data_IF_130997114416
#
_entry.id   IF_130997114416
#
_cell.length_a   1.000
_cell.length_b   1.000
_cell.length_c   1.000
_cell.angle_alpha   90.00
_cell.angle_beta   90.00
_cell.angle_gamma   90.00
#
_symmetry.space_group_name_H-M   'P 1'
#
loop_
_entity.id
_entity.type
_entity.pdbx_description
1 polymer ?
#
# COMPACT_ATOMS: atom_id res chain seq x y z
N UNK A 1 0.10 -23.07 -12.52
CA UNK A 1 0.58 -21.89 -12.44
C UNK A 1 1.39 -21.57 -14.26
N UNK A 2 1.64 -20.39 -14.86
CA UNK A 2 2.31 -20.41 -15.93
C UNK A 2 3.14 -19.96 -16.22
N UNK A 3 4.77 -20.27 -15.87
CA UNK A 3 5.73 -19.13 -16.15
C UNK A 3 5.83 -18.29 -17.42
N UNK A 4 5.59 -17.65 -17.67
CA UNK A 4 5.85 -16.36 -18.89
C UNK A 4 6.96 -15.45 -18.45
N UNK A 5 8.37 -15.49 -19.79
CA UNK A 5 9.70 -15.06 -19.76
C UNK A 5 9.97 -14.02 -20.63
N UNK A 6 8.88 -13.89 -21.73
CA UNK A 6 8.73 -13.00 -23.04
C UNK A 6 7.41 -12.29 -23.23
N UNK A 7 7.78 -11.22 -23.57
CA UNK A 7 6.39 -10.84 -23.98
C UNK A 7 5.50 -11.13 -24.67
N UNK A 8 5.81 -11.96 -26.05
CA UNK A 8 5.17 -12.75 -27.03
C UNK A 8 4.30 -14.09 -26.22
N UNK A 9 5.39 -14.56 -24.87
CA UNK A 9 4.36 -15.72 -23.97
C UNK A 9 3.30 -14.81 -23.38
N UNK A 10 3.44 -14.22 -23.02
CA UNK A 10 2.82 -12.72 -22.09
C UNK A 10 1.41 -12.53 -23.22
N UNK A 11 1.43 -12.51 -24.23
CA UNK A 11 0.58 -11.97 -25.11
C UNK A 11 -0.28 -13.32 -25.78
N UNK A 12 0.19 -14.24 -25.86
CA UNK A 12 -0.43 -15.62 -26.26
C UNK A 12 -1.20 -16.35 -25.07
N UNK A 13 -0.54 -16.09 -23.67
CA UNK A 13 -1.66 -16.01 -22.36
C UNK A 13 -2.75 -15.67 -22.17
N UNK A 14 -2.52 -14.32 -22.41
CA UNK A 14 -3.51 -13.69 -22.38
C UNK A 14 -5.08 -13.48 -23.37
N UNK A 15 -4.15 -13.73 -24.68
CA UNK A 15 -4.93 -14.52 -25.62
C UNK A 15 -6.12 -15.61 -25.28
N UNK A 16 -5.57 -16.22 -24.77
CA UNK A 16 -5.94 -18.11 -24.08
C UNK A 16 -6.57 -17.70 -23.09
N UNK A 17 -6.66 -17.13 -22.49
CA UNK A 17 -7.47 -16.73 -20.85
C UNK A 17 -8.80 -16.09 -21.44
N UNK A 18 -8.80 -15.37 -22.71
CA UNK A 18 -10.17 -14.43 -23.26
C UNK A 18 -10.54 -13.34 -22.22
N UNK A 19 -11.78 -12.58 -22.20
CA UNK A 19 -12.08 -11.90 -21.69
C UNK A 19 -12.55 -11.95 -20.14
N UNK A 20 -11.62 -13.30 -19.32
CA UNK A 20 -11.97 -12.96 -17.97
C UNK A 20 -11.33 -11.43 -17.25
N UNK A 21 -11.63 -11.27 -16.29
CA UNK A 21 -10.97 -10.07 -15.24
C UNK A 21 -9.40 -10.51 -15.16
N UNK A 22 -8.88 -9.76 -15.01
CA UNK A 22 -7.20 -10.18 -14.74
C UNK A 22 -6.74 -9.12 -13.75
N UNK A 23 -6.60 -9.14 -12.47
CA UNK A 23 -6.29 -8.86 -11.15
C UNK A 23 -3.97 -8.83 -11.50
N UNK A 24 -4.07 -7.36 -11.47
CA UNK A 24 -2.06 -8.02 -11.33
C UNK A 24 -1.88 -7.26 -10.03
N UNK A 25 -0.45 -8.25 -9.29
CA UNK A 25 0.10 -7.92 -8.50
C UNK A 25 2.06 -7.71 -9.05
N UNK A 26 2.11 -6.41 -9.30
CA UNK A 26 4.00 -6.09 -9.32
C UNK A 26 4.43 -6.73 -8.07
N UNK A 27 6.07 -7.51 -8.26
CA UNK A 27 6.76 -7.43 -7.18
C UNK A 27 8.10 -7.52 -8.11
N UNK A 28 9.11 -7.51 -7.22
CA UNK A 28 10.64 -7.47 -7.64
C UNK A 28 10.94 -8.89 -7.23
N UNK A 29 10.23 -9.55 -7.14
CA UNK A 29 10.78 -11.43 -6.47
C UNK A 29 11.10 -11.38 -5.01
N UNK A 30 11.57 -12.81 -4.56
CA UNK A 30 11.62 -12.93 -3.37
C UNK A 30 10.71 -12.98 -2.29
N UNK A 31 9.50 -13.90 -2.78
CA UNK A 31 8.49 -13.50 -2.19
C UNK A 31 8.32 -14.36 -1.16
N UNK A 32 6.99 -13.33 0.25
CA UNK A 32 6.98 -13.68 1.35
C UNK A 32 5.70 -13.32 1.76
N UNK A 33 5.25 -13.88 3.16
CA UNK A 33 4.00 -13.83 3.23
C UNK A 33 3.26 -12.18 3.16
N UNK A 34 4.06 -11.74 3.15
CA UNK A 34 3.00 -10.12 2.67
C UNK A 34 2.66 -10.41 1.14
N UNK A 35 3.14 -11.08 -0.05
CA UNK A 35 3.06 -10.91 -1.44
C UNK A 35 2.26 -12.26 -1.44
N UNK A 36 2.28 -13.27 -0.88
CA UNK A 36 0.70 -14.08 -0.71
C UNK A 36 -0.28 -13.80 -0.42
N UNK A 37 -0.80 -12.86 0.41
CA UNK A 37 -1.08 -12.10 0.86
C UNK A 37 -2.01 -11.15 -0.09
N UNK A 38 -1.18 -10.53 -0.86
CA UNK A 38 -1.38 -9.60 -2.14
C UNK A 38 -2.39 -10.58 -3.40
N UNK A 39 -1.54 -11.51 -3.11
CA UNK A 39 -1.95 -12.28 -4.54
C UNK A 39 -3.57 -13.19 -3.46
N UNK A 40 -3.95 -13.92 -2.88
CA UNK A 40 -4.78 -14.25 -2.05
C UNK A 40 -5.66 -13.21 -2.17
N UNK A 41 -5.82 -11.71 -1.72
CA UNK A 41 -6.70 -10.85 -1.85
C UNK A 41 -6.85 -10.49 -3.57
N UNK A 42 -5.70 -10.54 -4.55
CA UNK A 42 -6.12 -11.02 -6.12
C UNK A 42 -6.90 -12.18 -6.40
N UNK A 43 -6.92 -13.08 -5.61
CA UNK A 43 -7.33 -14.54 -6.05
C UNK A 43 -9.69 -14.42 -5.80
N UNK A 44 -9.73 -13.43 -4.88
CA UNK A 44 -11.29 -13.53 -4.77
C UNK A 44 -12.17 -13.35 -5.48
N UNK A 45 -13.25 -13.57 -5.62
CA UNK A 45 -13.70 -13.34 -6.92
C UNK A 45 -14.70 -12.27 -7.07
N UNK A 46 -14.94 -12.06 -8.21
CA UNK A 46 -16.12 -10.64 -8.16
C UNK A 46 -16.85 -10.94 -9.26
N UNK A 47 -17.96 -10.23 -8.90
CA UNK A 47 -19.38 -10.32 -9.82
C UNK A 47 -19.18 -10.76 -11.52
N UNK A 48 -18.14 -10.61 -11.92
CA UNK A 48 -18.15 -10.75 -13.23
C UNK A 48 -16.95 -12.27 -12.95
N UNK A 49 -16.77 -12.79 -12.38
CA UNK A 49 -16.12 -14.38 -12.21
C UNK A 49 -15.38 -14.36 -11.52
N UNK A 50 -14.34 -15.64 -11.63
CA UNK A 50 -13.36 -15.87 -11.16
C UNK A 50 -12.33 -14.95 -11.85
N UNK A 51 -11.47 -14.30 -11.16
CA UNK A 51 -10.57 -13.74 -11.55
C UNK A 51 -8.84 -14.21 -12.30
N UNK A 52 -8.35 -14.15 -13.11
CA UNK A 52 -6.86 -14.70 -13.57
C UNK A 52 -6.06 -13.66 -12.35
N UNK A 53 -5.21 -14.04 -11.84
CA UNK A 53 -3.92 -13.71 -11.03
C UNK A 53 -2.97 -13.54 -11.92
N UNK A 54 -2.57 -12.71 -12.66
CA UNK A 54 -0.81 -12.19 -12.61
C UNK A 54 -0.35 -11.53 -11.95
N UNK A 55 1.16 -12.68 -11.78
CA UNK A 55 2.44 -11.85 -10.56
C UNK A 55 3.40 -11.53 -11.77
N UNK A 56 4.08 -10.26 -11.49
CA UNK A 56 5.15 -10.42 -12.15
C UNK A 56 6.46 -10.47 -11.06
N UNK A 57 7.36 -11.08 -11.42
CA UNK A 57 8.80 -11.01 -11.05
C UNK A 57 9.77 -10.38 -11.66
N UNK A 58 10.12 -9.08 -11.59
CA UNK A 58 11.40 -8.37 -12.14
C UNK A 58 11.89 -7.10 -11.06
N UNK A 59 13.02 -7.67 -11.00
CA UNK A 59 14.30 -6.41 -10.17
C UNK A 59 14.54 -5.29 -11.10
N UNK A 60 13.87 -4.08 -10.92
CA UNK A 60 13.57 -3.11 -12.32
C UNK A 60 15.13 -2.41 -11.62
N UNK A 61 15.85 -2.49 -12.45
CA UNK A 61 17.07 -1.14 -12.07
C UNK A 61 17.15 0.09 -12.11
N UNK A 62 15.95 0.52 -12.70
CA UNK A 62 15.77 2.39 -12.60
C UNK A 62 14.99 2.80 -11.46
N UNK A 63 14.61 1.69 -10.60
CA UNK A 63 14.56 2.19 -9.67
C UNK A 63 15.62 2.05 -7.98
N UNK A 64 16.38 1.28 -8.66
CA UNK A 64 17.90 1.21 -7.49
C UNK A 64 19.18 2.71 -7.89
N UNK A 65 19.46 3.31 -6.74
CA UNK A 65 20.81 4.21 -6.80
C UNK A 65 22.03 3.82 -6.71
N UNK A 66 22.69 4.14 -7.28
CA UNK A 66 24.39 4.06 -7.60
C UNK A 66 24.77 3.22 -6.16
N UNK A 67 24.63 3.41 -5.39
CA UNK A 67 24.70 2.87 -3.95
C UNK A 67 23.98 1.66 -3.28
N UNK A 68 22.59 1.38 -3.86
CA UNK A 68 21.52 0.61 -3.40
C UNK A 68 21.74 -0.63 -3.13
N UNK A 69 21.14 -1.82 -3.18
CA UNK A 69 21.07 -3.28 -3.03
C UNK A 69 20.74 -3.95 -4.56
N UNK A 70 20.79 -3.56 -5.50
CA UNK A 70 20.62 -4.06 -7.20
C UNK A 70 21.14 -5.20 -7.20
N UNK A 71 22.41 -5.16 -7.17
CA UNK A 71 23.38 -6.01 -7.17
C UNK A 71 23.02 -7.71 -6.36
N UNK A 72 23.27 -7.03 -4.95
CA UNK A 72 22.36 -8.19 -3.96
C UNK A 72 21.55 -8.20 -3.95
N UNK A 73 20.39 -7.95 -4.92
CA UNK A 73 18.73 -7.95 -4.39
C UNK A 73 18.69 -9.49 -4.45
N UNK A 74 17.71 -10.07 -3.58
CA UNK A 74 17.90 -11.89 -3.56
C UNK A 74 17.06 -12.10 -5.25
N UNK A 75 17.16 -13.26 -5.59
CA UNK A 75 16.60 -13.62 -7.19
C UNK A 75 16.08 -15.11 -6.38
N UNK A 76 15.13 -15.43 -6.55
CA UNK A 76 14.58 -16.86 -6.50
C UNK A 76 13.36 -17.71 -7.33
N UNK A 77 13.72 -17.56 -8.46
CA UNK A 77 11.97 -17.81 -9.17
C UNK A 77 11.78 -19.01 -9.12
N UNK A 78 12.33 -19.83 -8.75
CA UNK A 78 11.51 -21.29 -8.16
C UNK A 78 11.23 -21.26 -7.16
N UNK A 79 11.69 -20.72 -6.15
CA UNK A 79 10.70 -20.14 -5.07
C UNK A 79 9.62 -18.99 -5.28
N UNK A 80 9.72 -18.40 -5.57
CA UNK A 80 8.77 -17.24 -6.05
C UNK A 80 7.81 -18.14 -6.67
N UNK A 81 7.57 -19.14 -7.83
CA UNK A 81 6.77 -19.68 -8.46
C UNK A 81 5.98 -20.65 -7.54
N UNK A 82 6.66 -21.51 -6.47
CA UNK A 82 5.87 -21.94 -5.47
C UNK A 82 4.90 -21.23 -4.75
N UNK A 83 5.29 -20.06 -4.63
CA UNK A 83 4.62 -18.86 -3.35
C UNK A 83 3.49 -18.38 -4.10
N UNK A 84 3.71 -17.87 -5.11
CA UNK A 84 3.26 -17.58 -6.19
C UNK A 84 1.66 -18.29 -6.43
N UNK A 85 1.89 -19.60 -6.99
CA UNK A 85 0.91 -20.93 -6.78
C UNK A 85 0.20 -21.05 -5.99
N UNK A 86 0.98 -21.18 -5.27
CA UNK A 86 0.05 -21.85 -3.94
C UNK A 86 -0.99 -20.51 -2.97
N UNK A 87 -0.54 -19.36 -3.45
CA UNK A 87 -1.24 -18.20 -2.99
C UNK A 87 -2.37 -18.25 -4.18
N UNK A 88 -2.56 -18.36 -5.21
CA UNK A 88 -3.39 -18.49 -6.14
C UNK A 88 -3.29 -17.62 -7.19
N UNK A 89 -2.19 -17.53 -7.33
CA UNK A 89 -1.83 -17.17 -9.06
C UNK A 89 -2.10 -17.97 -9.93
N UNK A 90 -2.39 -17.31 -11.49
CA UNK A 90 -2.81 -18.27 -12.24
C UNK A 90 -1.47 -18.39 -13.19
N UNK A 91 -0.81 -17.16 -13.88
CA UNK A 91 0.54 -17.15 -14.29
C UNK A 91 1.60 -16.49 -13.55
N UNK A 92 2.79 -16.34 -13.56
CA UNK A 92 4.01 -15.24 -13.26
C UNK A 92 4.71 -15.21 -14.57
N UNK A 93 4.89 -13.50 -14.72
CA UNK A 93 5.63 -13.06 -15.59
C UNK A 93 7.10 -12.59 -14.92
N UNK A 94 8.09 -13.32 -15.40
CA UNK A 94 9.60 -12.98 -14.97
C UNK A 94 10.17 -12.66 -16.70
N UNK A 95 10.28 -11.46 -16.66
CA UNK A 95 11.28 -11.16 -18.02
C UNK A 95 12.38 -10.96 -17.64
N UNK A 96 13.50 -10.73 -18.77
CA UNK A 96 14.38 -10.18 -18.71
C UNK A 96 14.94 -8.83 -18.67
N UNK A 97 15.66 -8.01 -18.34
CA UNK A 97 15.87 -6.38 -18.41
C UNK A 97 15.73 -6.32 -19.71
N UNK A 98 16.45 -6.74 -20.94
CA UNK A 98 16.56 -6.59 -22.26
C UNK A 98 14.91 -6.85 -22.75
N UNK A 99 14.15 -8.03 -22.49
CA UNK A 99 12.30 -8.05 -22.95
C UNK A 99 11.62 -6.85 -22.52
N UNK A 100 12.34 -5.83 -21.01
CA UNK A 100 11.71 -5.29 -20.75
C UNK A 100 12.14 -3.74 -21.62
N UNK A 101 13.42 -3.41 -21.70
CA UNK A 101 13.85 -2.62 -22.32
C UNK A 101 15.23 -2.77 -23.65
N UNK A 102 14.79 -3.02 -24.65
CA UNK A 102 15.17 -3.66 -25.57
C UNK A 102 15.97 -2.66 -26.32
N UNK A 103 16.20 -1.35 -25.96
CA UNK A 103 17.26 0.27 -26.48
C UNK A 103 18.07 0.06 -25.19
N UNK A 104 17.72 -0.41 -23.94
CA UNK A 104 18.76 -0.14 -22.85
C UNK A 104 18.15 1.08 -22.28
N UNK A 105 19.10 1.34 -20.87
CA UNK A 105 18.80 2.76 -20.62
C UNK A 105 18.43 4.44 -21.23
N UNK A 106 19.36 4.48 -22.36
CA UNK A 106 19.91 5.64 -22.61
C UNK A 106 18.46 6.52 -23.70
N UNK A 107 17.62 5.45 -24.42
CA UNK A 107 16.69 5.83 -24.96
C UNK A 107 15.43 5.33 -24.55
N UNK A 108 15.38 5.20 -23.39
CA UNK A 108 14.12 5.08 -22.42
C UNK A 108 13.29 6.11 -22.42
N UNK A 109 12.00 6.06 -22.73
CA UNK A 109 10.72 6.52 -22.45
C UNK A 109 10.49 6.91 -20.93
N UNK A 110 10.25 7.38 -20.03
CA UNK A 110 10.58 7.59 -18.26
C UNK A 110 9.20 8.41 -18.12
N UNK A 111 8.70 7.84 -17.07
CA UNK A 111 7.24 8.78 -16.62
C UNK A 111 7.96 9.40 -15.58
N UNK A 112 7.74 10.81 -15.27
CA UNK A 112 8.07 11.50 -14.20
C UNK A 112 6.64 11.50 -13.12
N UNK A 113 6.55 11.32 -11.99
CA UNK A 113 5.66 11.54 -11.37
C UNK A 113 5.20 12.56 -11.11
N UNK A 114 4.30 13.73 -10.57
CA UNK A 114 4.31 14.78 -10.15
C UNK A 114 5.27 15.34 -8.68
N UNK A 115 5.93 16.08 -9.02
CA UNK A 115 7.21 16.73 -8.00
C UNK A 115 6.55 17.02 -6.40
N UNK A 116 5.53 17.43 -6.61
CA UNK A 116 4.52 17.48 -4.88
C UNK A 116 4.49 16.08 -4.33
N UNK A 117 4.41 14.98 -5.07
CA UNK A 117 4.38 13.46 -4.48
C UNK A 117 5.45 13.32 -3.67
N UNK A 118 6.59 13.55 -4.57
CA UNK A 118 8.21 13.01 -4.41
C UNK A 118 9.08 14.08 -3.49
N UNK A 119 8.48 15.04 -3.12
CA UNK A 119 9.66 16.15 -2.17
C UNK A 119 9.70 15.74 -0.93
N UNK A 120 9.38 14.72 -0.06
CA UNK A 120 8.89 14.13 1.63
C UNK A 120 9.20 12.68 0.98
N UNK A 121 9.33 11.90 2.61
CA UNK A 121 9.60 11.01 2.34
C UNK A 121 10.34 9.97 1.63
N UNK A 122 10.29 8.94 1.31
CA UNK A 122 11.27 7.96 0.34
C UNK A 122 11.79 9.18 -0.59
N UNK A 123 11.18 9.66 -1.38
CA UNK A 123 11.03 10.39 -2.46
C UNK A 123 12.53 11.15 -2.26
N UNK A 124 12.27 12.27 -1.19
CA UNK A 124 13.67 13.55 -0.44
C UNK A 124 14.62 12.26 -0.85
N UNK A 125 15.25 10.90 0.06
CA UNK A 125 15.81 10.27 0.29
C UNK A 125 16.72 9.56 -1.09
N UNK A 126 15.44 9.00 -1.69
CA UNK A 126 15.44 8.09 -3.29
C UNK A 126 15.47 9.32 -4.27
N UNK A 127 15.90 10.24 -4.75
CA UNK A 127 15.94 11.06 -5.92
C UNK A 127 15.43 9.90 -7.39
N UNK A 128 15.30 10.20 -8.09
CA UNK A 128 14.48 9.69 -9.24
C UNK A 128 13.82 7.99 -9.18
N UNK A 129 13.49 7.15 -7.50
CA UNK A 129 13.73 6.28 -7.44
C UNK A 129 11.83 5.96 -7.81
N UNK A 130 10.83 6.75 -7.38
CA UNK A 130 9.42 6.74 -8.19
C UNK A 130 9.56 6.92 -9.51
N UNK A 131 10.48 7.83 -10.20
CA UNK A 131 10.53 7.66 -11.99
C UNK A 131 10.64 6.44 -12.70
N UNK A 132 12.17 5.56 -11.83
CA UNK A 132 12.05 4.40 -12.21
C UNK A 132 10.60 3.35 -11.70
N UNK A 133 10.19 3.48 -10.68
CA UNK A 133 9.08 2.64 -10.40
C UNK A 133 7.70 2.94 -10.94
N UNK A 134 7.44 3.91 -11.50
CA UNK A 134 6.26 4.83 -12.25
C UNK A 134 6.51 4.40 -13.64
N UNK A 135 7.75 4.19 -14.12
CA UNK A 135 7.90 3.91 -15.88
C UNK A 135 8.23 2.34 -15.25
N UNK A 136 8.23 1.22 -14.89
CA UNK A 136 8.53 0.14 -14.85
C UNK A 136 6.64 -0.38 -14.80
N UNK A 137 6.21 0.13 -13.86
CA UNK A 137 4.79 -0.12 -13.52
C UNK A 137 3.88 0.23 -15.01
N UNK A 138 3.88 1.06 -15.41
CA UNK A 138 2.98 1.69 -16.46
C UNK A 138 3.57 0.88 -17.77
N UNK A 139 4.69 0.44 -18.15
CA UNK A 139 5.13 -0.55 -19.17
C UNK A 139 4.57 -1.79 -18.67
N UNK A 140 4.57 -1.96 -17.62
CA UNK A 140 4.14 -3.05 -17.32
C UNK A 140 2.40 -3.34 -17.56
N UNK A 141 1.85 -2.29 -17.30
CA UNK A 141 0.15 -1.98 -17.38
C UNK A 141 0.11 -1.64 -19.05
N UNK A 142 0.59 -1.49 -19.62
CA UNK A 142 0.19 -1.13 -21.42
C UNK A 142 0.47 -2.48 -21.73
N UNK A 143 1.33 -3.54 -21.16
CA UNK A 143 1.79 -5.01 -21.60
C UNK A 143 0.62 -5.87 -21.20
N UNK A 144 -0.08 -6.16 -20.05
CA UNK A 144 -0.39 -6.53 -19.58
C UNK A 144 -1.98 -6.68 -19.69
N UNK A 145 -2.36 -4.89 -19.57
CA UNK A 145 -3.90 -4.29 -19.52
C UNK A 145 -4.42 -5.11 -18.97
N UNK A 146 -4.33 -4.93 -17.09
CA UNK A 146 -5.05 -5.46 -15.95
C UNK A 146 -6.73 -4.36 -15.56
N UNK A 147 -7.40 -5.43 -15.13
CA UNK A 147 -8.81 -4.79 -14.83
C UNK A 147 -8.44 -4.14 -13.21
N UNK A 148 -7.68 -4.72 -12.22
CA UNK A 148 -7.14 -4.16 -11.04
C UNK A 148 -5.34 -4.33 -10.79
N UNK A 149 -5.19 -3.30 -10.64
CA UNK A 149 -3.84 -3.24 -9.98
C UNK A 149 -3.57 -3.61 -8.27
N UNK A 150 -2.87 -4.38 -7.66
CA UNK A 150 -2.92 -4.62 -6.27
C UNK A 150 -1.38 -4.23 -5.66
N UNK A 151 -1.42 -3.26 -5.01
CA UNK A 151 -0.24 -3.01 -3.84
C UNK A 151 -0.73 -3.01 -2.58
N UNK A 152 0.44 -3.48 -1.57
CA UNK A 152 1.02 -3.17 -0.67
C UNK A 152 1.04 -2.03 0.15
N UNK A 153 0.42 -1.57 1.16
CA UNK A 153 0.41 -0.15 1.93
C UNK A 153 1.66 0.15 3.00
N UNK A 154 2.32 -1.23 2.53
CA UNK A 154 3.68 -0.99 3.78
C UNK A 154 4.27 0.21 2.74
N UNK A 155 4.16 0.18 1.59
CA UNK A 155 5.16 1.28 0.48
C UNK A 155 3.98 2.18 0.07
N UNK A 156 3.23 3.13 1.30
CA UNK A 156 2.38 4.28 1.11
C UNK A 156 2.35 5.28 0.03
N UNK A 157 3.54 5.72 0.57
CA UNK A 157 3.97 6.76 -0.98
C UNK A 157 4.14 6.24 -2.14
N UNK A 158 4.78 5.02 -2.74
CA UNK A 158 4.90 4.02 -4.04
C UNK A 158 2.61 4.41 -4.42
N UNK A 159 2.06 3.53 -3.52
CA UNK A 159 0.53 3.17 -3.82
C UNK A 159 0.11 4.85 -4.22
N UNK A 160 -0.16 5.98 -3.50
CA UNK A 160 -0.14 7.08 -3.56
C UNK A 160 -0.05 7.55 -5.36
N UNK A 161 1.66 8.19 -5.29
CA UNK A 161 2.09 7.86 -6.28
C UNK A 161 1.40 7.25 -7.67
N UNK A 162 1.16 5.85 -7.23
CA UNK A 162 0.70 5.35 -9.00
C UNK A 162 -0.72 5.24 -8.95
N UNK A 163 -1.28 5.11 -7.88
CA UNK A 163 -3.01 6.31 -7.95
C UNK A 163 -2.84 7.19 -8.70
N UNK A 164 -1.96 8.08 -8.84
CA UNK A 164 -2.43 9.28 -9.01
C UNK A 164 -1.66 9.49 -10.85
N UNK A 165 -0.60 9.01 -11.00
CA UNK A 165 -0.01 8.43 -12.30
C UNK A 165 -1.12 7.90 -13.34
N UNK A 166 -1.76 6.60 -12.63
CA UNK A 166 -3.15 5.81 -13.46
C UNK A 166 -4.31 7.12 -13.70
N UNK A 167 -4.68 7.76 -12.40
CA UNK A 167 -5.46 8.83 -13.14
C UNK A 167 -5.12 9.81 -13.52
N UNK A 168 -4.06 10.15 -14.36
CA UNK A 168 -4.14 11.28 -14.62
C UNK A 168 -3.60 10.96 -16.10
N UNK A 169 -3.29 9.74 -16.30
CA UNK A 169 -3.24 9.15 -17.56
C UNK A 169 -4.69 8.69 -18.15
N UNK A 170 -5.39 8.55 -17.64
CA UNK A 170 -6.80 7.98 -17.71
C UNK A 170 -6.84 6.92 -17.83
N UNK A 171 -6.30 6.06 -17.31
CA UNK A 171 -6.13 4.25 -17.47
C UNK A 171 -7.13 3.90 -16.63
N UNK A 172 -7.62 2.78 -17.36
CA UNK A 172 -9.10 2.53 -16.73
C UNK A 172 -8.81 1.10 -15.93
N UNK A 173 -7.98 1.39 -14.62
CA UNK A 173 -7.21 0.17 -13.88
C UNK A 173 -7.59 0.88 -12.42
N UNK A 174 -8.45 -0.24 -12.15
CA UNK A 174 -8.63 0.03 -10.43
C UNK A 174 -7.70 -0.40 -9.65
N UNK A 175 -6.95 0.66 -8.54
CA UNK A 175 -5.53 0.48 -7.59
C UNK A 175 -6.01 0.34 -6.74
N UNK A 176 -5.90 -1.12 -6.03
CA UNK A 176 -6.24 -1.64 -4.89
C UNK A 176 -5.22 -1.68 -3.47
N UNK A 177 -5.17 -1.00 -2.45
CA UNK A 177 -4.66 -1.33 -1.40
C UNK A 177 -4.84 -2.46 -0.77
N UNK A 178 -3.17 -3.27 0.03
CA UNK A 178 -3.82 -4.34 0.54
C UNK A 178 -3.00 -4.07 2.19
N UNK A 179 -3.39 -4.32 3.11
CA UNK A 179 -2.73 -3.82 4.31
C UNK A 179 -1.47 -4.50 4.67
N UNK A 180 -0.68 -4.03 4.93
CA UNK A 180 0.58 -4.15 5.43
C UNK A 180 0.79 -5.61 6.17
N UNK A 181 1.25 -6.94 5.56
CA UNK A 181 1.20 -8.47 6.82
C UNK A 181 2.15 -7.80 7.60
N UNK A 182 2.58 -7.96 8.68
CA UNK A 182 3.24 -7.97 10.22
C UNK A 182 3.53 -9.59 10.49
N UNK A 183 4.57 -9.66 10.75
CA UNK A 183 5.40 -10.61 11.60
C UNK A 183 4.91 -10.47 13.46
N UNK A 184 5.09 -12.14 13.95
CA UNK A 184 4.48 -12.28 14.96
C UNK A 184 4.49 -10.75 16.40
N UNK A 185 6.24 -10.17 16.08
CA UNK A 185 6.40 -8.82 16.90
C UNK A 185 5.81 -7.59 16.34
N UNK A 186 5.10 -7.59 15.01
CA UNK A 186 4.53 -6.34 14.43
C UNK A 186 5.45 -5.82 13.57
N UNK A 187 6.49 -6.40 13.08
CA UNK A 187 7.78 -6.20 12.25
C UNK A 187 7.16 -6.49 10.86
N UNK A 188 6.73 -5.02 9.85
CA UNK A 188 6.40 -5.05 8.75
C UNK A 188 7.31 -6.21 7.53
N UNK A 189 6.54 -7.10 6.85
CA UNK A 189 7.53 -7.92 6.29
C UNK A 189 7.83 -7.56 4.69
N UNK A 190 9.08 -7.78 4.59
CA UNK A 190 9.64 -7.07 3.68
C UNK A 190 10.69 -8.33 2.93
N UNK A 191 10.90 -8.75 1.59
CA UNK A 191 12.12 -9.61 1.84
C UNK A 191 13.63 -9.04 1.87
N UNK A 192 14.02 -7.76 2.27
CA UNK A 192 14.84 -7.01 3.26
C UNK A 192 15.24 -7.46 4.73
N UNK A 193 14.46 -8.04 5.35
CA UNK A 193 13.84 -8.28 6.58
C UNK A 193 15.26 -9.83 6.64
N UNK A 194 15.40 -10.15 5.32
CA UNK A 194 16.49 -10.94 5.22
C UNK A 194 18.06 -11.27 5.70
N UNK A 195 18.43 -9.52 5.28
CA UNK A 195 19.53 -9.62 5.73
C UNK A 195 19.95 -8.94 6.92
N UNK A 196 19.19 -9.27 8.16
CA UNK A 196 19.10 -8.47 9.59
C UNK A 196 19.63 -9.60 9.93
N UNK A 197 20.54 -9.50 10.63
CA UNK A 197 21.15 -10.78 11.96
C UNK A 197 20.18 -10.39 12.42
N UNK A 198 20.15 -11.82 13.95
CA UNK A 198 19.80 -11.84 15.05
C UNK A 198 19.42 -10.93 16.12
N UNK A 199 20.80 -9.99 16.19
CA UNK A 199 20.62 -8.79 16.73
C UNK A 199 19.45 -7.91 16.34
N UNK A 200 20.46 -7.18 15.00
CA UNK A 200 19.21 -6.30 14.54
C UNK A 200 17.80 -6.52 14.07
N UNK A 201 17.74 -7.83 13.85
CA UNK A 201 16.37 -8.33 13.85
C UNK A 201 15.36 -7.99 15.29
N UNK A 202 15.85 -7.80 16.19
CA UNK A 202 15.65 -7.62 17.33
C UNK A 202 15.33 -5.90 17.74
N UNK A 203 16.48 -5.21 16.81
CA UNK A 203 16.14 -3.64 16.77
C UNK A 203 15.08 -3.69 16.29
N UNK A 204 14.87 -3.78 14.79
CA UNK A 204 13.82 -3.45 13.96
C UNK A 204 12.72 -3.81 14.29
N UNK A 205 12.01 -4.72 15.31
CA UNK A 205 10.50 -4.48 15.69
C UNK A 205 10.44 -3.31 16.58
N UNK A 206 11.62 -2.55 17.17
CA UNK A 206 11.31 -1.24 17.67
C UNK A 206 10.66 -0.32 16.95
N UNK A 207 10.56 -0.27 15.49
CA UNK A 207 9.96 0.52 14.57
C UNK A 207 8.76 0.65 14.77
N UNK A 208 8.00 -0.46 14.70
CA UNK A 208 6.74 -0.81 14.43
C UNK A 208 6.13 -0.23 15.60
N UNK A 209 6.46 -0.93 16.95
CA UNK A 209 6.31 0.06 18.26
C UNK A 209 6.76 1.07 18.74
N UNK A 210 7.05 1.72 18.30
CA UNK A 210 7.22 3.03 18.61
C UNK A 210 6.46 4.12 17.92
N UNK A 211 6.01 3.53 16.69
CA UNK A 211 4.79 4.21 15.79
C UNK A 211 3.76 3.65 16.44
N UNK A 212 3.32 2.62 16.85
CA UNK A 212 2.12 2.35 17.69
C UNK A 212 2.28 3.25 19.15
N UNK A 213 3.01 3.55 19.92
CA UNK A 213 3.23 4.22 20.81
C UNK A 213 2.73 5.70 20.62
N UNK A 214 3.75 6.06 19.35
CA UNK A 214 3.32 7.84 19.39
C UNK A 214 1.96 8.18 18.07
N UNK A 215 1.50 6.83 17.94
CA UNK A 215 -0.03 6.96 17.85
C UNK A 215 -0.87 6.83 18.78
N UNK A 216 -0.95 5.91 20.01
CA UNK A 216 -1.25 5.67 21.29
C UNK A 216 -1.06 7.00 22.29
N UNK A 217 0.18 7.52 21.64
CA UNK A 217 0.36 8.49 23.36
C UNK A 217 -0.69 9.94 22.63
N UNK A 218 -1.19 9.73 21.60
CA UNK A 218 -2.57 11.02 21.75
C UNK A 218 -3.43 10.53 22.33
N UNK A 219 -3.72 9.74 23.40
CA UNK A 219 -4.79 9.38 24.33
C UNK A 219 -5.09 9.86 25.03
N UNK A 220 -4.32 11.25 25.50
CA UNK A 220 -4.10 12.26 26.77
C UNK A 220 -4.52 13.64 26.26
N UNK A 221 -4.64 14.07 24.91
CA UNK A 221 -4.78 15.45 24.80
C UNK A 221 -6.43 15.21 24.23
N UNK A 222 -7.31 16.16 24.63
CA UNK A 222 -9.00 16.26 24.76
C UNK A 222 -8.96 15.90 23.41
N UNK A 223 -10.28 15.27 22.93
CA UNK A 223 -10.70 15.33 22.01
C UNK A 223 -11.31 16.48 20.98
N UNK A 224 -10.89 16.67 19.48
CA UNK A 224 -11.17 17.89 19.37
C UNK A 224 -10.27 19.30 19.17
N UNK A 225 -9.09 19.14 19.89
CA UNK A 225 -7.89 20.19 20.24
C UNK A 225 -6.64 19.92 19.07
N UNK A 226 -6.24 20.64 18.33
CA UNK A 226 -5.11 20.49 17.31
C UNK A 226 -3.74 19.72 18.42
N UNK A 227 -3.27 19.08 17.41
CA UNK A 227 -2.21 18.38 18.67
C UNK A 227 -0.93 18.91 17.25
N UNK A 228 -0.23 19.58 18.44
CA UNK A 228 0.95 19.50 17.30
C UNK A 228 1.91 18.26 17.17
N UNK A 229 2.41 18.26 15.73
CA UNK A 229 2.87 16.95 15.88
C UNK A 229 4.67 16.91 16.05
N UNK A 230 4.72 17.98 16.21
CA UNK A 230 6.85 18.43 16.34
C UNK A 230 7.22 17.58 17.23
N UNK A 231 6.39 17.86 18.81
CA UNK A 231 6.78 16.57 20.20
C UNK A 231 6.57 15.15 19.69
N UNK A 232 5.44 14.74 19.16
CA UNK A 232 5.06 13.52 18.08
C UNK A 232 6.36 12.49 17.64
N UNK A 233 6.85 13.73 16.49
CA UNK A 233 7.91 13.60 15.99
C UNK A 233 9.26 13.29 16.38
N UNK A 234 9.65 14.32 17.32
CA UNK A 234 10.78 14.44 17.86
C UNK A 234 10.79 12.99 18.97
N UNK A 235 9.75 12.60 19.52
CA UNK A 235 9.61 11.76 20.55
C UNK A 235 9.82 10.56 20.09
N UNK A 236 9.18 10.14 18.71
CA UNK A 236 9.58 8.76 17.88
C UNK A 236 11.12 8.85 17.53
N UNK A 237 11.50 10.01 17.23
CA UNK A 237 12.66 10.10 16.77
C UNK A 237 14.01 9.23 17.84
N UNK A 238 13.58 10.09 18.62
CA UNK A 238 14.69 9.34 20.00
C UNK A 238 14.55 8.27 20.30
N UNK A 239 13.24 7.94 20.31
CA UNK A 239 12.81 6.27 20.87
C UNK A 239 13.17 5.38 19.73
N UNK A 240 13.16 5.95 17.87
CA UNK A 240 14.17 4.81 17.36
C UNK A 240 16.09 4.62 17.92
N UNK A 241 16.02 6.10 17.59
CA UNK A 241 17.54 6.37 17.86
C UNK A 241 17.98 5.52 18.93
N UNK A 242 17.53 6.27 20.05
CA UNK A 242 17.75 5.04 21.38
C UNK A 242 18.11 3.05 21.38
N UNK A 243 16.86 3.15 20.58
CA UNK A 243 16.66 1.52 19.48
C UNK A 243 18.43 1.38 18.58
N UNK A 244 19.23 2.03 18.43
CA UNK A 244 20.66 2.10 17.45
C UNK A 244 20.08 2.10 16.41
N UNK A 245 18.46 2.34 16.00
CA UNK A 245 18.77 2.84 14.58
C UNK A 245 18.85 3.94 13.80
N UNK A 246 19.15 4.10 12.92
CA UNK A 246 19.78 5.37 12.45
C UNK A 246 18.64 6.57 11.10
N UNK A 247 18.15 7.37 12.26
CA UNK A 247 16.43 7.62 11.48
C UNK A 247 16.95 8.28 10.26
N UNK A 248 16.32 7.77 9.08
CA UNK A 248 16.40 8.99 7.45
C UNK A 248 15.48 9.75 7.65
N UNK A 249 13.99 10.03 8.17
CA UNK A 249 12.85 10.24 8.33
C UNK A 249 11.57 9.86 9.41
N UNK A 250 11.47 10.80 10.29
CA UNK A 250 10.03 10.33 11.06
C UNK A 250 9.47 11.60 10.54
N UNK A 251 8.30 11.54 9.54
CA UNK A 251 7.62 12.45 9.21
C UNK A 251 6.15 12.10 9.03
N UNK A 252 5.14 13.21 9.25
CA UNK A 252 3.73 13.07 9.13
C UNK A 252 3.01 13.84 7.99
N UNK A 253 2.40 13.76 7.51
CA UNK A 253 1.91 14.38 6.04
C UNK A 253 0.38 13.97 5.79
N UNK A 254 -0.02 14.72 4.76
CA UNK A 254 -1.76 14.28 4.54
C UNK A 254 -1.45 12.89 3.80
N UNK A 255 -2.17 11.58 4.22
CA UNK A 255 -1.90 10.32 3.17
C UNK A 255 -2.48 10.40 1.97
N UNK A 256 -3.32 11.53 1.43
CA UNK A 256 -3.86 11.23 -0.29
C UNK A 256 -2.32 12.23 -1.23
N UNK A 257 -2.10 13.84 -0.75
CA UNK A 257 -1.48 14.96 -0.96
C UNK A 257 -0.27 14.71 -0.85
N UNK A 258 0.35 13.65 0.36
CA UNK A 258 1.88 13.58 1.18
C UNK A 258 2.28 14.61 1.43
N UNK A 259 1.40 15.81 1.67
CA UNK A 259 2.40 16.98 2.10
C UNK A 259 2.29 17.13 3.34
N UNK A 260 3.29 17.60 3.90
CA UNK A 260 3.59 17.92 5.80
C UNK A 260 2.49 18.57 6.49
N UNK A 261 2.26 17.94 7.78
CA UNK A 261 1.39 18.32 8.63
C UNK A 261 2.28 18.37 9.92
N UNK A 262 2.00 19.85 10.03
CA UNK A 262 2.12 20.44 11.35
C UNK A 262 0.96 20.03 12.59
N UNK A 263 -0.14 20.19 12.18
CA UNK A 263 -0.75 19.91 13.55
C UNK A 263 -1.75 18.60 12.79
N UNK A 264 -2.40 17.64 13.94
CA UNK A 264 -3.40 16.72 13.65
C UNK A 264 -4.52 17.02 13.29
N UNK A 265 -4.73 17.20 12.15
CA UNK A 265 -6.40 18.05 11.79
C UNK A 265 -6.52 16.33 10.71
N UNK A 266 -7.29 16.22 11.41
CA UNK A 266 -8.45 14.71 10.90
C UNK A 266 -7.04 13.16 10.72
N UNK A 267 -7.32 13.16 9.17
CA UNK A 267 -6.27 11.69 8.89
C UNK A 267 -5.07 12.17 8.40
N UNK A 268 -4.15 11.74 9.62
CA UNK A 268 -2.54 12.11 9.12
C UNK A 268 -1.67 10.99 8.71
N UNK A 269 -1.04 10.22 8.07
CA UNK A 269 0.15 9.21 7.95
C UNK A 269 1.22 9.70 8.62
N UNK A 270 1.51 9.25 9.78
CA UNK A 270 2.80 9.14 10.50
C UNK A 270 3.83 8.04 9.87
N UNK A 271 4.66 8.35 8.99
CA UNK A 271 5.65 7.68 8.64
C UNK A 271 6.91 7.58 8.92
N UNK A 272 7.80 6.37 9.14
CA UNK A 272 9.40 6.24 9.50
C UNK A 272 10.19 5.74 8.24
N UNK A 273 11.32 6.23 8.40
CA UNK A 273 12.11 5.11 7.59
C UNK A 273 13.52 4.98 8.33
N UNK A 274 13.99 3.92 8.41
CA UNK A 274 15.53 3.90 9.37
C UNK A 274 16.21 3.07 8.47
N UNK A 275 17.47 2.61 8.84
CA UNK A 275 18.53 1.80 8.90
C UNK A 275 19.01 1.54 10.05
N UNK A 276 18.81 -0.09 10.18
CA UNK A 276 19.09 -1.09 10.53
C UNK A 276 20.30 -2.46 10.51
N UNK A 277 21.65 -1.78 11.27
CA UNK A 277 22.93 -1.94 9.82
C UNK A 277 22.67 -1.78 8.65
N UNK A 278 22.95 -2.60 7.51
CA UNK A 278 22.93 -1.86 5.96
C UNK A 278 21.65 -1.71 5.63
N UNK A 279 20.76 -2.63 6.57
CA UNK A 279 18.63 -2.90 5.65
C UNK A 279 18.42 -1.74 6.43
N UNK A 280 17.65 -0.64 4.57
CA UNK A 280 16.57 0.42 5.00
C UNK A 280 15.42 -0.43 5.09
N UNK A 281 15.05 -0.09 5.83
CA UNK A 281 13.73 -0.50 6.60
C UNK A 281 12.55 0.62 6.42
N UNK A 282 11.06 0.65 6.68
CA UNK A 282 10.36 1.94 6.23
C UNK A 282 9.12 0.92 6.89
N UNK A 283 7.96 1.77 7.54
CA UNK A 283 7.06 1.80 8.27
C UNK A 283 5.71 2.94 8.11
N UNK A 284 4.74 2.65 8.69
CA UNK A 284 3.76 4.11 8.82
C UNK A 284 2.49 3.16 9.49
N UNK A 285 2.16 4.52 10.54
CA UNK A 285 0.57 4.23 11.53
C UNK A 285 -0.10 5.42 10.91
N UNK A 286 -1.88 5.27 10.96
CA UNK A 286 -2.48 6.24 10.84
C UNK A 286 -2.90 7.10 11.97
N UNK A 287 -2.78 8.59 12.39
CA UNK A 287 -3.24 9.36 13.36
C UNK A 287 -4.33 9.78 12.56
N UNK A 288 -5.25 10.26 13.75
CA UNK A 288 -6.82 10.74 13.66
C UNK A 288 -7.26 11.17 14.93
N UNK A 289 -7.24 12.67 14.10
CA UNK A 289 -7.92 13.96 15.41
C UNK A 289 -9.24 13.52 15.04
N UNK A 290 -10.11 12.63 16.24
CA UNK A 290 -11.36 12.56 15.93
C UNK A 290 -11.77 12.75 17.17
N UNK A 291 -12.93 13.36 17.80
CA UNK A 291 -13.70 12.84 18.85
C UNK A 291 -13.96 11.15 18.92
N UNK A 292 -14.46 10.39 19.47
CA UNK A 292 -15.19 9.05 19.87
C UNK A 292 -16.40 9.49 18.57
N UNK A 293 -16.56 8.77 17.57
CA UNK A 293 -17.89 8.48 17.23
C UNK A 293 -18.93 7.72 17.67
N UNK A 294 -19.86 7.94 17.88
CA UNK A 294 -20.81 6.97 18.59
C UNK A 294 -22.25 6.56 17.45
N UNK A 295 -21.81 5.18 16.76
CA UNK A 295 -23.01 4.53 16.33
C UNK A 295 -23.88 3.80 17.25
N UNK A 296 -24.78 3.98 17.13
CA UNK A 296 -25.73 2.92 17.66
C UNK A 296 -26.54 2.18 16.63
N UNK A 297 -26.16 0.74 17.04
CA UNK A 297 -26.98 0.30 15.47
C UNK A 297 -27.70 -1.06 15.79
N UNK A 298 -28.95 -1.26 15.23
CA UNK A 298 -30.01 -2.29 15.46
C UNK A 298 -31.23 -2.10 14.83
N UNK A 299 -32.23 -2.70 14.47
CA UNK A 299 -33.42 -2.66 13.91
C UNK A 299 -34.04 -1.26 13.70
N UNK A 300 -34.80 -1.45 12.54
CA UNK A 300 -35.46 0.24 12.42
C UNK A 300 -36.38 0.25 13.27
N UNK A 301 -37.22 1.75 13.59
CA UNK A 301 -37.96 1.48 14.72
C UNK A 301 -37.56 1.93 16.34
N UNK A 302 -36.34 1.22 16.08
CA UNK A 302 -35.99 0.83 17.55
C UNK A 302 -35.53 2.18 18.58
N UNK A 303 -36.05 3.65 17.45
CA UNK A 303 -35.22 4.85 18.57
C UNK A 303 -33.74 4.92 18.59
N UNK A 304 -33.40 4.06 17.64
CA UNK A 304 -31.22 4.45 17.44
C UNK A 304 -30.64 6.22 17.08
N UNK A 305 -31.44 6.08 16.13
CA UNK A 305 -31.23 7.70 15.86
C UNK A 305 -31.02 9.12 16.93
N UNK A 306 -32.69 9.10 17.97
CA UNK A 306 -32.57 9.71 18.74
C UNK A 306 -31.55 9.71 19.88
N UNK A 307 -31.28 7.91 20.25
CA UNK A 307 -30.76 8.00 21.43
C UNK A 307 -29.12 8.02 21.18
N UNK A 308 -28.83 7.85 19.89
CA UNK A 308 -27.23 8.02 19.34
C UNK A 308 -27.00 9.64 18.80
N UNK A 309 -27.60 10.45 18.78
CA UNK A 309 -27.69 11.77 18.71
C UNK A 309 -27.87 12.82 20.19
N UNK A 310 -28.64 11.99 21.42
CA UNK A 310 -28.74 12.78 22.88
C UNK A 310 -27.84 12.18 23.28
N UNK A 311 -26.99 10.99 23.39
CA UNK A 311 -25.97 10.45 24.06
C UNK A 311 -24.47 11.47 23.33
N UNK A 312 -24.74 11.39 22.27
CA UNK A 312 -23.64 12.48 21.45
C UNK A 312 -23.71 13.91 21.94
N UNK A 313 -24.59 14.47 22.21
CA UNK A 313 -25.14 15.71 22.33
C UNK A 313 -24.58 16.04 23.85
N UNK A 314 -24.67 15.14 24.45
CA UNK A 314 -24.91 15.02 26.07
C UNK A 314 -23.21 14.83 26.13
N UNK A 315 -22.23 14.03 25.72
CA UNK A 315 -20.64 13.84 25.74
C UNK A 315 -20.11 14.59 25.12
N UNK A 316 -20.50 15.69 24.03
CA UNK A 316 -19.48 16.03 22.79
C UNK A 316 -18.76 15.33 22.27
N UNK A 317 -19.69 14.07 21.72
CA UNK A 317 -19.21 13.32 20.77
C UNK A 317 -19.98 13.69 19.29
N UNK A 318 -19.07 13.13 18.23
CA UNK A 318 -19.49 13.34 16.91
C UNK A 318 -20.88 12.39 16.49
N UNK A 319 -22.23 12.83 16.24
CA UNK A 319 -22.96 11.78 15.44
C UNK A 319 -22.68 11.60 14.59
N UNK A 320 -22.77 9.97 13.69
CA UNK A 320 -22.78 9.47 12.58
C UNK A 320 -24.30 9.18 12.47
N UNK A 321 -24.90 9.65 11.62
CA UNK A 321 -25.95 8.96 11.18
C UNK A 321 -26.30 7.48 9.80
N UNK A 322 -25.79 6.36 10.99
CA UNK A 322 -25.33 5.10 10.10
C UNK A 322 -26.36 4.76 9.06
N UNK A 323 -27.69 4.93 9.77
CA UNK A 323 -28.98 5.26 8.58
C UNK A 323 -29.18 5.56 7.11
N UNK A 324 -28.66 6.99 7.79
CA UNK A 324 -28.52 8.04 6.32
C UNK A 324 -27.04 7.38 5.33
N UNK A 325 -26.12 6.91 6.18
CA UNK A 325 -25.21 6.16 5.04
C UNK A 325 -25.25 5.42 4.55
N UNK A 326 -26.09 4.38 5.35
CA UNK A 326 -26.47 2.78 4.10
C UNK A 326 -27.54 3.18 3.54
N UNK A 327 -28.51 4.31 3.07
CA UNK A 327 -29.32 4.56 2.43
C UNK A 327 -28.67 5.21 1.58
N UNK A 328 -27.64 6.14 1.57
CA UNK A 328 -26.68 7.08 0.67
C UNK A 328 -25.62 6.09 -0.10
N UNK A 329 -24.69 4.79 0.60
CA UNK A 329 -24.08 3.73 -0.41
C UNK A 329 -24.90 3.08 -1.00
N UNK A 330 -26.28 2.45 -0.27
CA UNK A 330 -27.59 1.92 -1.29
C UNK A 330 -27.75 2.97 -2.69
N UNK A 331 -27.89 3.97 -2.30
CA UNK A 331 -28.34 4.85 -3.87
C UNK A 331 -27.33 4.88 -4.49
N UNK A 332 -25.92 5.00 -4.41
CA UNK A 332 -25.06 4.82 -4.91
C UNK A 332 -24.80 3.43 -5.27
N UNK A 333 -24.86 2.87 -4.87
CA UNK A 333 -24.70 1.04 -5.41
C UNK A 333 -26.06 0.85 -6.59
N UNK A 334 -27.35 1.46 -6.44
CA UNK A 334 -27.95 1.94 -7.31
C UNK A 334 -27.83 2.07 -8.70
N UNK A 335 -27.54 3.64 -8.39
CA UNK A 335 -26.93 4.25 -9.60
C UNK A 335 -25.91 4.30 -10.32
N UNK A 336 -25.05 3.20 -9.98
CA UNK A 336 -24.01 2.65 -10.58
C UNK A 336 -24.12 0.85 -11.14
N UNK A 337 -25.66 0.81 -10.76
CA UNK A 337 -26.18 -0.75 -11.00
C UNK A 337 -25.55 -1.92 -10.51
N UNK A 338 -24.86 -1.42 -9.35
CA UNK A 338 -24.28 -2.37 -8.90
C UNK A 338 -25.80 -3.20 -7.71
N UNK A 339 -25.71 -4.34 -7.54
CA UNK A 339 -26.83 -4.77 -6.77
C UNK A 339 -26.55 -4.69 -5.14
N UNK A 340 -27.02 -3.87 -4.35
CA UNK A 340 -26.85 -3.83 -3.02
C UNK A 340 -27.01 -5.05 -1.79
N UNK A 341 -27.51 -5.98 -2.47
CA UNK A 341 -27.19 -7.31 -1.96
C UNK A 341 -25.91 -8.28 -2.42
N UNK A 342 -25.41 -7.59 -3.16
CA UNK A 342 -24.12 -8.32 -3.27
C UNK A 342 -22.70 -7.78 -2.92
N UNK A 343 -22.60 -8.44 -1.33
CA UNK A 343 -21.05 -7.92 -0.94
C UNK A 343 -20.28 -8.22 -1.06
N UNK A 344 -19.85 -8.66 -2.39
CA UNK A 344 -18.42 -8.58 -3.07
C UNK A 344 -18.55 -7.49 -3.56
N UNK A 345 -19.05 -6.52 -4.39
CA UNK A 345 -19.60 -5.68 -5.19
C UNK A 345 -19.34 -4.48 -4.27
N UNK A 346 -19.98 -4.43 -3.19
CA UNK A 346 -20.04 -3.46 -2.30
C UNK A 346 -19.17 -2.92 -0.95
N UNK A 347 -18.37 -4.07 -1.25
CA UNK A 347 -16.90 -4.30 -0.23
C UNK A 347 -16.06 -3.21 -1.09
N UNK A 348 -15.21 -2.43 -0.24
CA UNK A 348 -14.27 -1.41 -1.09
C UNK A 348 -12.96 -1.54 -1.07
#
# INVERSE_FOLDING_TARGET
MQLLQTRAELRQWRRLEGAKPLHFVPTMGALHGGHQSLIRRAALAVPQGQPRVLVSVFVNPLQFGPHEDFERYPRSLAADLELAAAAGASALFAPSVAELYPQGDAELTRIQPPASLQQGLCGRHRPGHFDGVATVVLRLLGLIRPDRLLLGEKDWQQLVILRRVIHDLGLPIAVQGVPTLREADGLAMSSRNRYLDPEQRRQAATLPKALAQASDDRGTAGAGTPLELAPVLARLRARLEQAQLVVDYVEAVCPTSLQPRSQLTGLTLLAAAVHCGSTRLIDHVFLMNRAPIVAIDGPAGAGKSTVTRAFAERLGLIYLDTGAMYRGVTWLAQTRGVDPADANAVEP
#
